data_IF_564454767046
#
_entry.id   IF_564454767046
#
_cell.length_a   1.000
_cell.length_b   1.000
_cell.length_c   1.000
_cell.angle_alpha   90.00
_cell.angle_beta   90.00
_cell.angle_gamma   90.00
#
_symmetry.space_group_name_H-M   'P 1'
#
loop_
_entity.id
_entity.type
_entity.pdbx_description
1 polymer ?
#
# COMPACT_ATOMS: atom_id res chain seq x y z
N UNK A 1 -31.31 3.74 -4.01
CA UNK A 1 -30.62 4.14 -3.08
C UNK A 1 -29.16 4.72 -3.63
N UNK A 2 -28.34 5.43 -3.58
CA UNK A 2 -26.48 5.29 -3.53
C UNK A 2 -26.31 5.45 -1.87
N UNK A 3 -25.20 4.79 -1.74
CA UNK A 3 -24.24 5.43 -0.87
C UNK A 3 -23.56 6.17 -0.42
N UNK A 4 -23.18 7.47 0.25
CA UNK A 4 -22.72 8.79 0.47
C UNK A 4 -21.24 8.46 1.12
N UNK A 5 -20.05 8.70 1.09
CA UNK A 5 -18.81 9.27 1.79
C UNK A 5 -18.50 10.64 1.52
N UNK A 6 -18.56 11.50 2.51
CA UNK A 6 -18.16 12.72 2.56
C UNK A 6 -17.05 13.53 2.01
N UNK A 7 -16.01 12.28 1.98
CA UNK A 7 -14.58 12.22 1.33
C UNK A 7 -13.92 10.36 1.67
N UNK A 8 -13.00 10.89 0.64
CA UNK A 8 -12.24 9.85 0.47
C UNK A 8 -10.70 10.51 1.06
N UNK A 9 -9.32 9.62 1.99
CA UNK A 9 -8.53 9.98 2.16
C UNK A 9 -8.29 11.29 3.59
N UNK A 10 -9.96 11.53 3.60
CA UNK A 10 -9.45 12.58 4.60
C UNK A 10 -8.81 11.99 6.44
N UNK A 11 -8.35 12.82 6.94
CA UNK A 11 -7.88 13.09 8.42
C UNK A 11 -9.20 12.76 8.95
N UNK A 12 -9.60 11.62 9.27
CA UNK A 12 -10.79 11.81 10.66
C UNK A 12 -9.89 11.38 11.82
N UNK A 13 -11.05 11.86 12.52
CA UNK A 13 -10.42 11.86 13.79
C UNK A 13 -10.28 13.31 15.22
N UNK A 14 -9.31 13.67 14.24
CA UNK A 14 -9.29 15.27 14.82
C UNK A 14 -10.41 16.53 14.59
N UNK A 15 -10.89 16.11 13.41
CA UNK A 15 -11.87 17.33 12.87
C UNK A 15 -13.35 16.55 13.11
N UNK A 16 -13.21 15.22 13.48
CA UNK A 16 -14.64 14.80 13.23
C UNK A 16 -14.62 13.50 12.31
N UNK A 17 -15.67 12.73 12.51
CA UNK A 17 -16.07 12.20 10.93
C UNK A 17 -17.37 12.51 11.21
N UNK A 18 -17.36 12.58 9.89
CA UNK A 18 -19.08 13.21 9.10
C UNK A 18 -20.43 12.25 9.44
N UNK A 19 -21.27 12.78 10.15
CA UNK A 19 -22.06 11.76 10.46
C UNK A 19 -23.49 11.13 9.30
N UNK A 20 -23.21 12.00 8.18
CA UNK A 20 -24.05 11.72 7.36
C UNK A 20 -23.63 10.76 6.30
N UNK A 21 -22.14 10.47 6.37
CA UNK A 21 -21.64 9.45 5.74
C UNK A 21 -21.98 8.10 5.98
N UNK A 22 -22.73 7.12 4.96
CA UNK A 22 -22.81 5.87 4.87
C UNK A 22 -21.96 4.74 5.43
N UNK A 23 -20.22 5.59 5.29
CA UNK A 23 -19.02 4.79 5.61
C UNK A 23 -18.28 5.45 5.44
N UNK A 24 -17.11 5.58 5.88
CA UNK A 24 -15.47 6.11 6.02
C UNK A 24 -14.49 5.04 5.29
N UNK A 25 -13.82 6.04 4.12
CA UNK A 25 -12.81 5.22 3.39
C UNK A 25 -11.64 6.42 4.17
N UNK A 26 -10.06 5.79 4.25
CA UNK A 26 -8.93 6.57 4.56
C UNK A 26 -7.73 5.60 4.69
N UNK A 27 -6.66 6.42 4.54
CA UNK A 27 -5.51 5.75 4.53
C UNK A 27 -5.24 5.55 6.11
N UNK A 28 -5.75 6.46 7.04
CA UNK A 28 -5.49 6.80 8.48
C UNK A 28 -6.36 7.32 9.65
N UNK A 29 -6.98 6.51 10.37
CA UNK A 29 -7.42 7.56 11.50
C UNK A 29 -6.76 7.87 12.68
N UNK A 30 -6.65 9.11 12.54
CA UNK A 30 -5.49 9.98 13.49
C UNK A 30 -4.20 9.80 13.24
N UNK A 31 -3.67 9.35 13.98
CA UNK A 31 -1.77 8.67 13.13
C UNK A 31 -2.11 7.49 13.21
N UNK A 32 -2.99 6.83 13.27
CA UNK A 32 -3.25 5.23 13.13
C UNK A 32 -3.85 4.75 11.55
N UNK A 33 -2.32 4.10 10.65
CA UNK A 33 -2.80 3.99 9.64
C UNK A 33 -3.55 2.44 9.61
N UNK A 34 -4.70 2.44 8.74
CA UNK A 34 -5.02 1.36 8.77
C UNK A 34 -4.38 0.48 6.90
N UNK A 35 -3.83 1.04 6.13
CA UNK A 35 -2.77 0.47 5.32
C UNK A 35 -1.21 0.64 5.43
N UNK A 36 -0.44 0.03 4.67
CA UNK A 36 0.92 0.11 4.45
C UNK A 36 1.55 -0.87 5.55
N UNK A 37 1.48 -1.54 5.40
CA UNK A 37 2.66 -2.59 6.42
C UNK A 37 3.75 -2.51 6.13
N UNK A 38 4.13 -2.34 5.05
CA UNK A 38 5.62 -1.94 4.86
C UNK A 38 5.99 -0.49 4.87
N UNK A 39 4.87 0.47 5.65
CA UNK A 39 5.27 1.91 5.80
C UNK A 39 5.04 2.20 7.23
N UNK A 40 4.64 1.15 8.07
CA UNK A 40 5.09 1.03 9.62
C UNK A 40 3.73 2.35 10.23
N UNK A 41 3.09 1.68 11.23
CA UNK A 41 2.27 2.48 12.36
C UNK A 41 3.69 2.43 13.37
N UNK A 42 3.12 3.25 14.23
CA UNK A 42 3.70 3.24 15.68
C UNK A 42 3.97 1.50 16.56
N UNK A 43 4.87 1.07 16.37
CA UNK A 43 5.02 -0.14 16.06
C UNK A 43 4.62 -1.29 17.70
N UNK A 44 5.72 -0.01 18.06
CA UNK A 44 6.01 -0.88 19.98
C UNK A 44 4.43 -0.01 21.14
N UNK A 45 4.05 -0.63 22.14
CA UNK A 45 3.59 0.37 22.58
C UNK A 45 4.00 1.52 22.81
N UNK A 46 5.39 1.22 23.40
CA UNK A 46 6.44 2.96 23.91
C UNK A 46 6.80 3.57 22.93
N UNK A 47 6.44 3.06 21.47
CA UNK A 47 6.60 4.27 20.15
C UNK A 47 5.20 5.31 20.67
N UNK A 48 4.08 4.64 20.14
CA UNK A 48 2.53 5.12 20.67
C UNK A 48 2.62 6.13 21.62
N UNK A 49 2.82 5.39 22.81
CA UNK A 49 3.26 6.72 24.05
C UNK A 49 3.74 7.74 23.70
N UNK A 50 4.72 7.62 22.95
CA UNK A 50 5.51 8.91 23.03
C UNK A 50 5.09 9.89 21.94
N UNK A 51 4.25 9.24 20.92
CA UNK A 51 3.32 10.01 19.96
C UNK A 51 2.72 10.57 20.56
N UNK A 52 1.45 9.58 21.44
CA UNK A 52 0.57 10.30 22.17
C UNK A 52 0.80 11.54 23.41
N UNK A 53 1.96 11.22 24.08
CA UNK A 53 2.45 12.16 24.63
C UNK A 53 2.86 13.71 23.91
N UNK A 54 3.25 13.28 23.12
CA UNK A 54 3.45 14.64 22.23
C UNK A 54 2.60 15.20 21.91
N UNK A 55 1.47 14.74 21.40
CA UNK A 55 0.22 15.04 20.92
C UNK A 55 -0.17 16.08 22.26
N UNK A 56 -0.84 15.16 22.95
CA UNK A 56 -1.32 16.00 24.30
C UNK A 56 -0.38 17.33 24.96
N UNK A 57 1.20 17.16 24.51
CA UNK A 57 1.75 18.14 24.87
C UNK A 57 1.35 19.49 24.21
N UNK A 58 1.28 19.22 22.83
CA UNK A 58 1.45 20.30 21.80
C UNK A 58 0.13 20.57 21.36
N UNK A 59 -0.95 20.04 21.36
CA UNK A 59 -2.24 19.94 20.99
C UNK A 59 -2.00 19.94 18.96
N UNK A 60 -1.03 19.25 18.64
CA UNK A 60 -0.68 18.98 17.38
C UNK A 60 -0.02 17.51 17.04
N UNK A 61 -0.61 17.40 15.84
CA UNK A 61 -0.26 16.08 15.21
C UNK A 61 1.27 15.73 15.32
N UNK A 62 1.68 14.81 16.00
CA UNK A 62 3.23 14.34 15.53
C UNK A 62 3.78 14.03 14.23
N UNK A 63 4.38 14.91 13.99
CA UNK A 63 5.43 14.60 12.33
C UNK A 63 6.10 12.98 13.14
N UNK A 64 5.71 11.70 13.02
CA UNK A 64 5.99 10.51 12.90
C UNK A 64 6.81 10.53 12.11
N UNK A 65 8.28 10.25 12.03
CA UNK A 65 8.84 9.61 11.06
C UNK A 65 8.84 8.06 11.18
N UNK A 66 7.87 7.95 10.14
CA UNK A 66 6.83 6.57 9.89
C UNK A 66 8.21 5.30 9.46
N UNK A 67 8.95 4.56 10.50
CA UNK A 67 10.38 3.75 10.06
C UNK A 67 9.02 2.36 9.06
N UNK A 68 9.46 2.16 8.18
CA UNK A 68 8.72 0.73 7.55
C UNK A 68 9.10 -0.18 8.47
N UNK A 69 8.52 -1.41 8.14
CA UNK A 69 7.82 -2.68 9.41
C UNK A 69 9.70 -3.23 8.93
N UNK A 70 9.94 -2.82 7.48
CA UNK A 70 11.44 -3.62 6.59
C UNK A 70 12.83 -2.84 7.79
N UNK A 71 12.68 -1.87 8.52
CA UNK A 71 13.74 -0.52 8.94
C UNK A 71 13.72 -1.68 10.68
N UNK A 72 11.94 -1.50 11.08
CA UNK A 72 12.34 -2.01 12.82
C UNK A 72 11.75 -3.60 13.37
N UNK A 73 10.69 -4.17 12.31
CA UNK A 73 10.48 -5.27 12.11
C UNK A 73 9.91 -6.20 11.36
N UNK A 74 10.51 -7.20 11.29
CA UNK A 74 9.64 -7.92 9.61
C UNK A 74 7.84 -7.82 9.73
N UNK A 75 7.30 -7.92 8.74
CA UNK A 75 6.12 -8.17 8.60
C UNK A 75 6.25 -9.95 8.21
N UNK A 76 4.67 -10.24 9.41
CA UNK A 76 4.65 -11.45 9.84
C UNK A 76 3.24 -12.25 9.10
N UNK A 77 2.86 -13.11 8.98
CA UNK A 77 1.36 -13.67 9.05
C UNK A 77 0.88 -13.59 9.72
N UNK A 78 1.27 -12.88 11.06
CA UNK A 78 -0.22 -12.37 11.89
C UNK A 78 -0.83 -11.24 11.88
N UNK A 79 0.31 -9.98 10.98
CA UNK A 79 0.55 -8.10 10.73
C UNK A 79 -1.45 -8.41 10.13
N UNK A 80 -1.87 -7.54 10.87
CA UNK A 80 -3.18 -6.93 10.85
C UNK A 80 -3.53 -5.46 11.38
N UNK A 81 -4.70 -5.04 11.05
CA UNK A 81 -5.09 -3.61 11.83
C UNK A 81 -5.94 -3.53 13.07
N UNK A 82 -6.31 -4.59 13.72
CA UNK A 82 -7.16 -4.78 14.29
C UNK A 82 -7.32 -3.84 15.43
N UNK A 83 -6.11 -3.71 16.06
CA UNK A 83 -6.02 -2.49 17.03
C UNK A 83 -6.68 -1.07 16.94
N UNK A 84 -6.25 -0.88 15.54
CA UNK A 84 -6.20 0.44 14.90
C UNK A 84 -7.76 0.39 14.60
N UNK A 85 -8.36 -0.47 14.06
CA UNK A 85 -10.01 -0.36 13.98
C UNK A 85 -10.84 -0.71 15.48
N UNK A 86 -10.12 -1.36 16.61
CA UNK A 86 -10.72 -1.61 17.32
C UNK A 86 -10.54 0.21 18.25
N UNK A 87 -9.94 1.14 17.80
CA UNK A 87 -9.81 2.07 18.00
C UNK A 87 -10.84 3.50 17.46
N UNK A 88 -10.61 2.75 16.31
CA UNK A 88 -12.17 3.89 15.61
C UNK A 88 -13.01 3.24 16.10
N UNK A 89 -13.74 2.04 15.91
CA UNK A 89 -14.90 1.71 16.32
C UNK A 89 -15.41 2.06 17.92
N UNK A 90 -14.84 1.94 18.66
CA UNK A 90 -14.95 2.55 19.82
C UNK A 90 -15.74 4.09 19.81
N UNK A 91 -15.30 5.26 18.86
CA UNK A 91 -16.03 6.17 18.42
C UNK A 91 -16.89 6.40 17.20
N UNK A 92 -16.69 5.55 16.18
CA UNK A 92 -17.19 5.64 14.91
C UNK A 92 -17.72 4.25 14.52
N UNK A 93 -19.26 3.83 14.33
CA UNK A 93 -19.78 2.65 14.36
C UNK A 93 -20.44 2.69 12.96
N UNK A 94 -19.57 2.87 12.02
CA UNK A 94 -20.11 2.70 10.67
C UNK A 94 -18.72 1.93 9.67
N UNK A 95 -19.02 1.32 8.79
CA UNK A 95 -18.15 0.12 7.46
C UNK A 95 -16.74 1.41 7.38
N UNK A 96 -15.59 0.99 7.83
CA UNK A 96 -14.53 1.15 7.30
C UNK A 96 -13.85 0.94 5.93
N UNK A 97 -12.97 1.61 5.25
CA UNK A 97 -12.45 1.03 4.20
C UNK A 97 -11.11 1.65 4.21
N UNK A 98 -10.06 0.63 3.99
CA UNK A 98 -8.57 1.06 3.53
C UNK A 98 -8.87 1.65 2.05
N UNK A 99 -7.78 2.99 2.28
CA UNK A 99 -8.22 3.66 0.87
C UNK A 99 -6.56 4.17 0.73
N UNK A 100 -6.34 4.03 -1.04
CA UNK A 100 -4.76 3.86 -1.90
C UNK A 100 -4.36 2.68 -1.26
N UNK A 101 -4.68 1.65 -0.98
CA UNK A 101 -3.46 0.25 -0.57
C UNK A 101 -2.96 0.33 -1.96
N UNK A 102 -1.65 -0.02 -1.51
CA UNK A 102 -0.75 -0.35 -2.28
C UNK A 102 0.40 0.77 -2.33
N UNK A 103 0.55 1.10 -3.58
CA UNK A 103 1.47 2.04 -4.19
C UNK A 103 2.50 1.60 -4.05
N UNK A 104 3.06 1.02 -4.69
CA UNK A 104 4.56 0.06 -4.70
C UNK A 104 5.51 0.19 -5.73
N UNK A 105 6.12 1.08 -6.04
CA UNK A 105 6.49 1.77 -7.43
C UNK A 105 7.45 0.38 -8.25
N UNK A 106 7.41 0.60 -9.69
CA UNK A 106 8.22 -0.75 -10.71
C UNK A 106 8.84 0.38 -11.13
N UNK A 107 9.71 0.11 -11.98
CA UNK A 107 10.95 1.13 -12.82
C UNK A 107 9.95 0.82 -14.37
N UNK A 108 10.19 1.52 -14.83
CA UNK A 108 9.77 1.94 -16.49
C UNK A 108 10.11 1.07 -17.53
N UNK A 109 9.30 0.59 -17.67
CA UNK A 109 9.41 -0.09 -19.05
C UNK A 109 9.31 0.95 -20.42
N UNK A 110 11.10 0.99 -20.94
CA UNK A 110 10.84 2.23 -22.03
C UNK A 110 10.09 1.94 -23.29
N UNK A 111 10.04 0.76 -23.35
CA UNK A 111 9.02 0.24 -24.24
C UNK A 111 7.59 1.20 -24.75
N UNK A 112 7.19 1.36 -23.51
CA UNK A 112 5.91 2.22 -23.92
C UNK A 112 6.34 3.53 -24.43
N UNK A 113 7.38 4.21 -24.41
CA UNK A 113 7.48 5.48 -24.87
C UNK A 113 7.03 5.94 -26.81
N UNK A 114 6.82 4.77 -26.68
CA UNK A 114 6.37 4.63 -28.14
C UNK A 114 5.16 4.82 -28.25
N UNK A 115 4.01 4.67 -27.05
CA UNK A 115 2.57 4.51 -26.79
C UNK A 115 2.14 6.38 -26.92
N UNK A 116 2.90 7.14 -26.16
CA UNK A 116 2.77 8.37 -25.44
C UNK A 116 2.88 9.34 -26.97
N UNK A 117 1.52 9.80 -27.43
CA UNK A 117 1.49 10.36 -28.88
C UNK A 117 0.49 11.85 -28.46
N UNK A 118 1.20 12.92 -29.25
CA UNK A 118 0.59 13.94 -28.96
C UNK A 118 0.99 14.95 -27.84
N UNK A 119 0.13 15.93 -27.11
CA UNK A 119 1.13 16.92 -26.60
C UNK A 119 1.19 15.96 -25.00
N UNK A 120 1.01 14.82 -24.93
CA UNK A 120 1.52 14.18 -23.66
C UNK A 120 3.31 13.61 -24.01
N UNK A 121 4.23 13.90 -23.59
CA UNK A 121 5.50 13.83 -23.31
C UNK A 121 5.82 13.36 -22.30
N UNK A 122 6.14 11.64 -22.01
CA UNK A 122 6.70 11.46 -20.70
C UNK A 122 8.28 11.64 -20.35
N UNK A 123 8.49 13.14 -19.99
CA UNK A 123 9.96 13.72 -20.06
C UNK A 123 10.07 12.68 -18.72
N UNK A 124 9.71 12.74 -17.41
CA UNK A 124 10.32 11.32 -17.03
C UNK A 124 10.94 10.12 -17.18
N UNK A 125 10.30 9.71 -17.75
CA UNK A 125 10.86 8.76 -18.48
C UNK A 125 12.08 8.68 -19.38
N UNK A 126 12.02 9.58 -20.15
CA UNK A 126 13.24 9.93 -21.17
C UNK A 126 14.29 10.16 -20.19
N UNK A 127 14.24 10.89 -18.94
CA UNK A 127 15.56 11.32 -17.93
C UNK A 127 15.61 10.13 -17.65
N UNK A 128 14.88 9.15 -17.12
CA UNK A 128 15.10 7.87 -16.14
C UNK A 128 15.96 7.12 -17.67
N UNK A 129 15.39 6.54 -18.77
CA UNK A 129 16.10 6.09 -20.23
C UNK A 129 17.80 6.78 -20.24
N UNK A 130 17.93 8.01 -19.89
CA UNK A 130 19.07 8.54 -20.43
C UNK A 130 20.04 8.14 -19.39
N UNK A 131 19.60 8.29 -18.12
CA UNK A 131 20.64 7.67 -17.21
C UNK A 131 20.95 6.34 -16.53
N UNK A 132 19.54 5.55 -17.46
CA UNK A 132 20.43 3.80 -17.67
C UNK A 132 21.16 4.09 -18.94
N UNK A 133 21.24 4.67 -19.95
CA UNK A 133 22.26 4.67 -21.00
C UNK A 133 23.67 4.86 -20.29
N UNK A 134 23.73 6.76 -19.79
CA UNK A 134 24.80 6.76 -18.99
C UNK A 134 25.72 6.24 -18.16
N UNK A 135 25.00 4.92 -17.42
CA UNK A 135 25.22 3.84 -16.32
C UNK A 135 25.60 2.24 -17.35
N UNK A 136 25.12 2.55 -18.28
CA UNK A 136 25.40 1.29 -18.99
C UNK A 136 24.23 -0.06 -18.64
N UNK A 137 23.10 0.31 -18.13
CA UNK A 137 22.29 -0.25 -17.72
C UNK A 137 21.76 -1.20 -18.57
N UNK A 138 21.42 -0.83 -19.58
CA UNK A 138 20.46 -0.97 -20.68
C UNK A 138 19.81 -2.73 -20.80
N UNK A 139 21.21 -3.29 -21.10
CA UNK A 139 20.94 -4.20 -21.18
C UNK A 139 20.17 -5.34 -20.32
N UNK A 140 20.12 -5.15 -19.25
CA UNK A 140 20.03 -5.60 -17.82
C UNK A 140 18.39 -5.21 -17.76
N UNK A 141 17.95 -3.45 -17.96
CA UNK A 141 17.03 -3.02 -17.79
C UNK A 141 15.49 -3.22 -17.64
N UNK A 142 15.32 -4.46 -18.25
CA UNK A 142 13.94 -5.47 -18.08
C UNK A 142 14.15 -6.27 -17.26
N UNK A 143 15.13 -6.78 -16.79
CA UNK A 143 15.49 -7.98 -15.62
C UNK A 143 15.05 -6.89 -14.25
N UNK A 144 15.61 -5.43 -14.62
CA UNK A 144 15.25 -4.46 -13.13
C UNK A 144 14.02 -4.56 -12.91
N UNK A 145 13.26 -4.21 -14.10
CA UNK A 145 11.60 -4.08 -14.05
C UNK A 145 10.64 -4.92 -13.46
N UNK A 146 11.37 -6.12 -13.96
CA UNK A 146 10.43 -7.38 -13.73
C UNK A 146 10.95 -7.67 -12.16
N UNK A 147 11.87 -7.45 -11.50
CA UNK A 147 12.33 -8.03 -10.35
C UNK A 147 12.10 -6.74 -9.32
N UNK A 148 11.66 -5.72 -9.79
CA UNK A 148 10.79 -4.18 -9.13
C UNK A 148 9.58 -4.67 -8.62
N UNK A 149 8.86 -5.09 -10.05
CA UNK A 149 7.00 -5.78 -10.22
C UNK A 149 6.95 -6.86 -9.83
N UNK A 150 8.19 -8.05 -9.17
CA UNK A 150 8.02 -8.57 -8.24
C UNK A 150 7.55 -8.36 -6.81
N UNK A 151 8.71 -7.42 -6.65
CA UNK A 151 8.82 -7.20 -5.48
C UNK A 151 7.48 -6.35 -5.14
N UNK A 152 6.62 -5.48 -5.99
CA UNK A 152 5.34 -4.44 -5.85
C UNK A 152 4.43 -5.90 -5.84
N UNK A 153 4.62 -6.85 -6.41
CA UNK A 153 3.38 -7.90 -6.44
C UNK A 153 3.49 -8.28 -5.38
N UNK A 154 4.68 -8.82 -4.60
CA UNK A 154 4.75 -9.19 -2.73
C UNK A 154 4.10 -8.61 -1.82
N UNK A 155 4.61 -6.99 -2.37
CA UNK A 155 4.50 -6.14 -0.94
C UNK A 155 2.27 -5.32 -1.01
N UNK A 156 2.30 -5.87 -2.61
CA UNK A 156 0.59 -6.00 -2.79
C UNK A 156 -0.04 -7.07 -1.40
N UNK A 157 0.28 -8.53 -2.12
CA UNK A 157 0.34 -9.15 -1.32
C UNK A 157 -0.06 -8.73 0.19
N UNK A 158 0.96 -8.57 0.95
CA UNK A 158 1.23 -8.75 2.21
C UNK A 158 0.19 -7.63 2.47
N UNK A 159 0.03 -6.23 2.19
CA UNK A 159 -0.76 -5.71 2.26
C UNK A 159 -2.29 -6.07 2.56
N UNK A 160 -2.83 -6.88 1.82
CA UNK A 160 -3.81 -6.87 0.69
C UNK A 160 -4.15 -8.29 1.84
N UNK A 161 -3.51 -9.26 2.61
CA UNK A 161 -3.41 -10.63 3.13
C UNK A 161 -3.55 -9.87 4.83
N UNK A 162 -2.67 -8.79 5.25
CA UNK A 162 -2.72 -8.02 6.80
C UNK A 162 -4.05 -7.58 6.97
N UNK A 163 -5.18 -6.83 5.90
CA UNK A 163 -6.19 -6.63 5.64
C UNK A 163 -7.54 -7.43 5.75
N UNK A 164 -6.99 -8.39 5.34
CA UNK A 164 -7.86 -9.68 5.00
C UNK A 164 -8.13 -10.76 6.26
N UNK A 165 -6.80 -10.31 7.05
CA UNK A 165 -6.80 -10.53 8.23
C UNK A 165 -7.24 -9.68 9.47
N UNK A 166 -7.52 -8.18 9.34
CA UNK A 166 -8.31 -7.37 9.85
C UNK A 166 -9.84 -7.47 9.91
N UNK A 167 -10.28 -8.13 11.49
CA UNK A 167 -11.66 -8.06 11.93
C UNK A 167 -12.06 -6.35 11.70
N UNK A 168 -13.12 -6.80 10.79
CA UNK A 168 -14.34 -5.22 11.13
C UNK A 168 -13.64 -4.41 9.82
N UNK A 169 -12.78 -5.15 8.93
CA UNK A 169 -11.96 -4.21 7.87
C UNK A 169 -13.51 -4.30 6.94
N UNK A 170 -13.91 -3.88 6.30
CA UNK A 170 -15.01 -3.56 5.24
C UNK A 170 -14.63 -3.86 4.08
N UNK A 171 -13.35 -3.71 3.70
CA UNK A 171 -13.05 -3.45 2.65
C UNK A 171 -12.00 -2.68 2.18
N UNK A 172 -10.86 -3.12 1.05
CA UNK A 172 -10.17 -2.06 0.50
C UNK A 172 -10.28 -1.10 -1.02
N UNK A 173 -9.77 -0.05 -0.91
CA UNK A 173 -9.53 -0.07 -2.28
C UNK A 173 -8.22 0.73 -3.02
N UNK A 174 -7.62 -0.10 -4.00
CA UNK A 174 -6.41 -0.16 -4.11
C UNK A 174 -6.30 1.22 -5.05
N UNK A 175 -4.88 2.16 -5.02
CA UNK A 175 -4.41 2.80 -5.63
C UNK A 175 -3.20 2.08 -6.79
N UNK A 176 -3.53 2.13 -7.65
CA UNK A 176 -2.70 2.19 -8.88
C UNK A 176 -3.11 0.55 -9.68
N UNK A 177 -4.01 0.39 -10.27
CA UNK A 177 -4.65 -0.92 -11.36
C UNK A 177 -4.24 -0.59 -12.75
N UNK A 178 -3.39 0.94 -12.79
CA UNK A 178 -2.52 1.47 -13.92
C UNK A 178 -1.12 2.37 -13.31
N UNK A 179 -0.36 2.30 -14.43
CA UNK A 179 0.35 3.61 -13.89
C UNK A 179 0.00 5.02 -14.03
N UNK A 180 0.37 5.77 -13.19
CA UNK A 180 -0.29 7.26 -13.74
C UNK A 180 1.29 8.02 -13.60
N UNK A 181 1.74 8.32 -14.66
CA UNK A 181 2.68 9.23 -14.96
C UNK A 181 2.84 10.67 -15.02
N UNK A 182 1.44 10.64 -14.43
CA UNK A 182 1.34 12.78 -14.65
C UNK A 182 1.91 13.08 -13.09
N UNK A 183 1.95 12.09 -11.89
CA UNK A 183 2.91 12.03 -10.88
C UNK A 183 3.93 11.41 -10.85
N UNK A 184 4.72 12.30 -11.19
CA UNK A 184 6.51 11.73 -11.18
C UNK A 184 6.58 10.47 -12.07
N UNK A 185 6.87 9.29 -11.13
CA UNK A 185 7.37 8.01 -11.30
C UNK A 185 5.95 7.19 -10.68
N UNK A 186 5.33 7.57 -10.76
CA UNK A 186 3.72 6.52 -9.83
C UNK A 186 3.63 5.29 -10.61
N UNK A 187 4.53 4.64 -11.02
CA UNK A 187 4.45 3.57 -11.90
C UNK A 187 3.98 2.07 -11.32
N UNK A 188 2.61 2.48 -10.29
CA UNK A 188 2.56 1.60 -9.10
C UNK A 188 1.31 0.52 -9.93
N UNK A 189 1.34 0.28 -11.24
CA UNK A 189 -0.43 -0.30 -11.76
C UNK A 189 0.90 -1.99 -12.37
N UNK A 190 -0.61 -2.55 -12.33
CA UNK A 190 -0.53 -3.71 -13.03
C UNK A 190 -0.71 -3.75 -14.97
N UNK A 191 -0.97 -2.51 -14.95
CA UNK A 191 -1.16 -2.07 -16.23
C UNK A 191 -0.56 -1.14 -16.38
N UNK A 192 0.01 -0.34 -17.84
CA UNK A 192 0.66 0.71 -17.99
C UNK A 192 -0.29 1.92 -18.18
N UNK A 193 0.65 2.79 -18.21
CA UNK A 193 -0.28 3.91 -18.43
C UNK A 193 -1.69 4.33 -19.58
N UNK A 194 -1.25 3.60 -20.08
CA UNK A 194 -2.61 3.25 -21.25
C UNK A 194 -3.58 2.14 -21.37
N UNK A 195 -3.37 1.42 -19.86
CA UNK A 195 -4.33 0.35 -19.52
C UNK A 195 -4.13 -0.63 -20.69
N UNK A 196 -3.02 -0.85 -21.22
CA UNK A 196 -2.62 -1.67 -21.73
C UNK A 196 -2.17 -2.93 -20.59
N UNK A 197 -1.91 -4.18 -20.61
CA UNK A 197 -1.64 -4.94 -19.65
C UNK A 197 0.33 -5.21 -19.87
N UNK A 198 1.20 -4.54 -18.67
CA UNK A 198 2.52 -4.50 -18.76
C UNK A 198 3.08 -6.44 -19.67
N UNK A 199 3.94 -6.25 -19.96
CA UNK A 199 4.53 -7.49 -20.62
C UNK A 199 5.56 -8.44 -19.91
N UNK A 200 5.19 -8.24 -18.89
CA UNK A 200 6.09 -8.70 -18.12
C UNK A 200 5.32 -10.25 -16.87
N UNK A 201 5.64 -10.87 -16.22
CA UNK A 201 5.68 -12.18 -15.58
C UNK A 201 5.21 -11.92 -14.30
N UNK A 202 5.59 -10.44 -13.89
CA UNK A 202 4.82 -10.09 -11.87
C UNK A 202 3.41 -9.58 -12.58
N UNK A 203 2.97 -9.16 -13.81
CA UNK A 203 1.91 -8.24 -13.89
C UNK A 203 0.55 -9.36 -14.61
N UNK A 204 1.02 -10.73 -14.48
CA UNK A 204 0.05 -11.49 -14.95
C UNK A 204 -0.98 -11.67 -13.88
N UNK A 205 -2.30 -11.41 -14.61
CA UNK A 205 -3.87 -11.49 -13.73
C UNK A 205 -3.65 -12.82 -12.82
N UNK A 206 -3.81 -14.21 -13.01
CA UNK A 206 -3.42 -15.18 -12.39
C UNK A 206 -2.33 -14.64 -11.59
N UNK A 207 -1.66 -14.36 -11.02
CA UNK A 207 -0.56 -14.29 -10.22
C UNK A 207 -0.91 -13.30 -9.33
N UNK A 208 -1.75 -11.80 -9.42
CA UNK A 208 -2.58 -11.06 -8.97
C UNK A 208 -3.72 -11.17 -8.45
N UNK A 209 -4.09 -12.42 -8.95
CA UNK A 209 -5.46 -12.76 -8.50
C UNK A 209 -5.70 -13.88 -7.35
N UNK A 210 -4.20 -14.39 -7.20
CA UNK A 210 -3.72 -15.46 -6.44
C UNK A 210 -4.44 -15.35 -4.91
N UNK A 211 -4.09 -13.78 -4.67
CA UNK A 211 -4.38 -13.23 -3.16
C UNK A 211 -5.66 -12.59 -2.90
N UNK A 212 -6.36 -12.46 -4.01
CA UNK A 212 -7.89 -11.74 -4.23
C UNK A 212 -8.70 -12.98 -4.50
N UNK A 213 -8.65 -13.63 -3.70
CA UNK A 213 -9.66 -15.03 -4.41
C UNK A 213 -11.14 -14.48 -3.18
N UNK A 214 -11.88 -15.34 -3.41
CA UNK A 214 -13.45 -15.29 -2.77
C UNK A 214 -13.31 -15.97 -1.11
N UNK A 215 -12.00 -17.03 -1.28
CA UNK A 215 -12.02 -17.96 -0.03
C UNK A 215 -10.46 -17.55 -0.11
N UNK A 216 -9.56 -17.13 0.91
CA UNK A 216 -8.19 -17.21 0.98
C UNK A 216 -7.82 -18.26 2.18
N UNK A 217 -7.03 -18.77 2.34
CA UNK A 217 -6.77 -19.47 4.05
C UNK A 217 -5.48 -18.70 3.89
N UNK A 218 -5.31 -18.00 5.08
CA UNK A 218 -4.54 -16.87 5.70
C UNK A 218 -3.56 -17.88 6.82
N UNK A 219 -2.09 -18.09 6.63
CA UNK A 219 -1.71 -18.85 7.97
C UNK A 219 -1.45 -17.53 9.06
N UNK A 220 -1.72 -18.26 10.15
CA UNK A 220 -0.92 -16.85 11.24
C UNK A 220 0.48 -17.71 11.96
N UNK A 221 1.34 -17.21 11.63
CA UNK A 221 2.61 -17.54 11.88
C UNK A 221 3.55 -16.39 12.56
N UNK A 222 4.31 -16.31 13.32
CA UNK A 222 5.53 -15.50 14.11
C UNK A 222 5.78 -15.05 12.97
N UNK A 223 6.62 -15.57 11.81
CA UNK A 223 7.53 -15.37 10.97
C UNK A 223 7.17 -16.29 9.79
N UNK A 224 7.66 -16.07 8.94
CA UNK A 224 7.91 -16.51 7.63
C UNK A 224 8.49 -17.75 7.29
N UNK A 225 9.77 -17.96 7.73
CA UNK A 225 11.06 -18.71 8.01
C UNK A 225 11.26 -18.89 9.05
N UNK A 226 11.34 -20.94 8.84
CA UNK A 226 11.23 -21.73 10.48
C UNK A 226 12.71 -22.33 10.11
N UNK A 227 13.73 -22.50 11.16
CA UNK A 227 14.54 -23.72 11.00
C UNK A 227 14.01 -25.00 10.64
N UNK A 228 14.99 -25.82 10.59
CA UNK A 228 14.56 -27.74 10.75
C UNK A 228 14.37 -27.77 12.20
N UNK A 229 13.33 -28.25 13.02
CA UNK A 229 13.38 -28.29 14.25
C UNK A 229 12.32 -27.49 15.05
N UNK A 230 12.38 -26.65 14.80
CA UNK A 230 11.40 -25.37 15.37
C UNK A 230 9.84 -25.52 15.57
N UNK A 231 9.11 -25.25 16.27
CA UNK A 231 7.44 -25.51 16.39
C UNK A 231 7.36 -24.49 16.13
N UNK A 232 6.01 -24.78 15.04
CA UNK A 232 4.90 -23.37 15.23
C UNK A 232 3.91 -23.96 16.20
N UNK A 233 3.69 -22.73 16.62
CA UNK A 233 2.93 -22.05 17.58
C UNK A 233 1.85 -21.14 16.63
#
# INVERSE_FOLDING_TARGET
>A
TRLYANASNAHYGNEGCDEESDFYASQSFYNYRIRGTLAGNPETPEEAAKVDAYEKANGKLAKVNIKGYINNQYPNAKTNFDETLRKIREQYKKPVFSFEVGQFEVLPDFDELAHFKGISDPANYRRIQRMVREKGLEPVWKKYVEATGELSRLCYREEIEAAMRTKDLSGISLLGLQDFPGQGTALVGMLDSHLEPKPFDFAKPEKFRAFFKEQLVLVGLEKYTYEEGETLC
#
